data_IF_281056078607
#
_entry.id   IF_281056078607
#
_cell.length_a   1.000
_cell.length_b   1.000
_cell.length_c   1.000
_cell.angle_alpha   90.00
_cell.angle_beta   90.00
_cell.angle_gamma   90.00
#
_symmetry.space_group_name_H-M   'P 1'
#
loop_
_entity.id
_entity.type
_entity.pdbx_description
1 polymer ?
#
# COMPACT_ATOMS: atom_id res chain seq x y z
N UNK A 1 -55.65 18.37 68.60
CA UNK A 1 -55.06 20.16 68.37
C UNK A 1 -54.23 19.77 66.95
N UNK A 2 -55.15 19.98 65.71
CA UNK A 2 -54.99 21.33 64.87
C UNK A 2 -53.36 20.92 63.62
N UNK A 3 -53.45 21.22 62.62
CA UNK A 3 -53.95 21.81 61.42
C UNK A 3 -53.70 20.77 60.51
N UNK A 4 -55.06 20.53 59.69
CA UNK A 4 -55.56 21.06 58.32
C UNK A 4 -54.69 21.74 57.07
N UNK A 5 -54.99 21.13 55.92
CA UNK A 5 -54.81 21.03 54.93
C UNK A 5 -54.46 22.81 54.48
N UNK A 6 -54.11 23.76 53.66
CA UNK A 6 -54.09 24.15 52.48
C UNK A 6 -53.64 23.69 51.00
N UNK A 7 -54.61 24.11 49.82
CA UNK A 7 -54.43 23.57 48.80
C UNK A 7 -54.33 25.09 47.89
N UNK A 8 -53.75 24.88 47.05
CA UNK A 8 -53.92 25.55 45.62
C UNK A 8 -52.53 25.69 44.69
N UNK A 9 -52.19 25.42 43.76
CA UNK A 9 -52.05 25.78 42.80
C UNK A 9 -50.26 26.89 42.03
N UNK A 10 -49.42 25.99 41.58
CA UNK A 10 -49.07 26.21 40.16
C UNK A 10 -48.69 25.08 39.31
N UNK A 11 -49.55 25.08 38.60
CA UNK A 11 -49.88 24.68 37.16
C UNK A 11 -48.97 25.27 36.33
N UNK A 12 -47.55 25.15 35.69
CA UNK A 12 -47.06 25.35 34.70
C UNK A 12 -46.42 24.56 33.47
N UNK A 13 -47.51 24.36 32.62
CA UNK A 13 -46.93 23.53 31.42
C UNK A 13 -45.68 24.17 30.70
N UNK A 14 -45.05 23.22 30.42
CA UNK A 14 -43.84 22.70 29.62
C UNK A 14 -43.38 21.56 29.99
N UNK A 15 -43.06 20.26 29.16
CA UNK A 15 -43.15 20.50 27.96
C UNK A 15 -41.56 19.50 27.68
N UNK A 16 -41.91 18.62 27.27
CA UNK A 16 -40.87 17.34 26.81
C UNK A 16 -40.08 18.04 26.46
N UNK A 17 -38.44 17.52 26.61
CA UNK A 17 -37.30 16.97 26.51
C UNK A 17 -37.18 16.26 26.79
N UNK A 18 -37.11 15.39 26.14
CA UNK A 18 -36.26 13.69 26.61
C UNK A 18 -35.22 14.17 24.99
N UNK A 19 -33.86 14.31 25.50
CA UNK A 19 -32.67 14.44 24.65
C UNK A 19 -32.39 13.06 24.44
N UNK A 20 -32.51 12.52 23.31
CA UNK A 20 -32.13 11.44 22.90
C UNK A 20 -30.85 11.76 21.68
N UNK A 21 -29.85 12.31 22.15
CA UNK A 21 -28.41 12.26 21.77
C UNK A 21 -27.58 11.11 21.38
N UNK A 22 -28.07 9.80 20.81
CA UNK A 22 -27.21 8.81 20.14
C UNK A 22 -27.15 9.25 18.61
N UNK A 23 -26.91 10.37 18.10
CA UNK A 23 -26.13 10.69 16.27
C UNK A 23 -25.20 9.48 16.31
N UNK A 24 -25.82 8.04 16.09
CA UNK A 24 -25.21 7.60 14.86
C UNK A 24 -24.91 8.32 13.63
N UNK A 25 -24.12 8.86 13.01
CA UNK A 25 -24.56 8.93 11.35
C UNK A 25 -24.48 8.24 11.01
N UNK A 26 -25.27 7.14 9.91
CA UNK A 26 -25.24 6.07 9.26
C UNK A 26 -25.69 6.81 8.00
N UNK A 27 -24.79 6.82 6.20
CA UNK A 27 -25.15 7.48 5.63
C UNK A 27 -25.36 6.97 4.25
N UNK A 28 -26.57 6.15 3.88
CA UNK A 28 -26.10 5.28 2.78
C UNK A 28 -27.30 6.23 1.62
N UNK A 29 -26.79 6.20 0.28
CA UNK A 29 -27.37 6.54 -0.67
C UNK A 29 -27.39 5.97 -2.18
N UNK A 30 -28.87 5.51 -2.83
CA UNK A 30 -29.64 5.65 -4.07
C UNK A 30 -29.03 6.44 -5.06
N UNK A 31 -29.43 5.67 -6.06
CA UNK A 31 -28.71 7.00 -7.20
C UNK A 31 -29.78 7.22 -8.24
N UNK A 32 -30.18 8.17 -8.36
CA UNK A 32 -31.37 8.37 -9.63
C UNK A 32 -30.22 9.93 -10.50
N UNK A 33 -29.67 10.07 -11.27
CA UNK A 33 -29.67 11.20 -12.01
C UNK A 33 -30.56 11.11 -12.60
N UNK A 34 -30.99 13.00 -13.01
CA UNK A 34 -31.52 13.32 -13.78
C UNK A 34 -30.96 14.63 -14.77
N UNK A 35 -30.93 14.28 -15.83
CA UNK A 35 -30.00 14.95 -16.86
C UNK A 35 -30.67 16.30 -17.43
N UNK A 36 -30.75 17.49 -17.42
CA UNK A 36 -30.93 18.84 -18.37
C UNK A 36 -29.97 19.06 -19.12
N UNK A 37 -29.17 19.52 -20.84
CA UNK A 37 -28.51 19.98 -21.25
C UNK A 37 -28.83 21.70 -21.36
N UNK A 38 -28.02 22.55 -21.23
CA UNK A 38 -27.97 23.23 -22.46
C UNK A 38 -26.49 23.78 -22.94
N UNK A 39 -26.61 24.44 -23.89
CA UNK A 39 -25.88 24.30 -25.30
C UNK A 39 -25.46 25.73 -25.19
N UNK A 40 -24.15 25.57 -26.55
CA UNK A 40 -23.54 26.93 -27.18
C UNK A 40 -22.33 27.15 -26.62
N UNK A 41 -21.35 26.62 -26.84
CA UNK A 41 -20.29 27.48 -27.63
C UNK A 41 -19.47 28.72 -26.64
N UNK A 42 -18.63 28.12 -26.03
CA UNK A 42 -17.13 29.66 -26.15
C UNK A 42 -15.72 28.80 -26.10
N UNK A 43 -15.21 29.04 -26.80
CA UNK A 43 -13.85 28.62 -27.24
C UNK A 43 -12.96 29.25 -25.88
N UNK A 44 -12.78 29.01 -24.58
CA UNK A 44 -12.03 29.05 -23.73
C UNK A 44 -10.69 27.92 -24.07
N UNK A 45 -9.37 28.75 -23.62
CA UNK A 45 -8.00 28.17 -23.56
C UNK A 45 -8.33 27.09 -22.25
N UNK A 46 -8.09 25.52 -22.81
CA UNK A 46 -8.30 24.92 -21.36
C UNK A 46 -7.28 24.66 -20.77
N UNK A 47 -6.91 25.10 -19.49
CA UNK A 47 -6.19 24.82 -18.49
C UNK A 47 -5.93 23.27 -18.56
N UNK A 48 -4.15 22.89 -19.13
CA UNK A 48 -4.13 21.08 -19.03
C UNK A 48 -4.23 20.58 -17.47
N UNK A 49 -5.78 20.40 -17.67
CA UNK A 49 -6.23 19.78 -16.67
C UNK A 49 -5.13 18.44 -16.04
N UNK A 50 -4.67 18.51 -14.82
CA UNK A 50 -4.08 17.46 -13.90
C UNK A 50 -4.29 15.88 -14.54
N UNK A 51 -4.02 14.79 -15.03
CA UNK A 51 -4.40 13.82 -15.71
C UNK A 51 -5.39 13.26 -14.10
N UNK A 52 -6.54 13.32 -13.61
CA UNK A 52 -7.32 12.92 -12.79
C UNK A 52 -6.72 11.31 -12.71
N UNK A 53 -6.37 11.09 -11.54
CA UNK A 53 -5.83 9.50 -10.84
C UNK A 53 -6.54 8.63 -10.96
N UNK A 54 -6.11 7.77 -12.31
CA UNK A 54 -6.94 6.29 -12.25
C UNK A 54 -7.47 5.45 -11.47
N UNK A 55 -8.39 5.63 -10.91
CA UNK A 55 -8.93 4.84 -9.60
C UNK A 55 -8.68 2.88 -10.14
N UNK A 56 -7.63 2.66 -9.53
CA UNK A 56 -7.56 1.20 -9.77
C UNK A 56 -8.54 0.60 -9.22
N UNK A 57 -9.36 -0.38 -10.32
CA UNK A 57 -10.45 -1.18 -9.60
C UNK A 57 -10.26 -2.08 -8.24
N UNK A 58 -10.72 -2.16 -7.77
CA UNK A 58 -10.12 -3.38 -6.13
C UNK A 58 -9.99 -4.35 -6.27
N UNK A 59 -9.22 -5.56 -6.12
CA UNK A 59 -8.69 -6.54 -5.94
C UNK A 59 -9.55 -7.14 -5.01
N UNK A 60 -10.93 -7.88 -5.29
CA UNK A 60 -12.00 -8.59 -4.74
C UNK A 60 -11.86 -10.09 -4.42
N UNK A 61 -10.75 -10.59 -5.22
CA UNK A 61 -10.61 -11.97 -4.98
C UNK A 61 -10.37 -12.46 -4.02
N UNK A 62 -11.13 -13.44 -3.26
CA UNK A 62 -10.96 -14.18 -2.28
C UNK A 62 -11.30 -13.41 -1.11
N UNK A 63 -12.06 -12.50 -1.18
CA UNK A 63 -12.88 -11.68 0.02
C UNK A 63 -13.69 -12.09 0.45
N UNK A 64 -14.48 -11.93 1.61
CA UNK A 64 -16.50 -12.18 2.25
C UNK A 64 -16.61 -11.42 1.24
N UNK A 65 -18.19 -11.20 0.91
CA UNK A 65 -18.95 -10.11 0.60
C UNK A 65 -18.94 -9.26 1.63
N UNK A 66 -19.41 -9.50 2.93
CA UNK A 66 -19.79 -8.91 4.52
C UNK A 66 -18.30 -7.96 4.79
N UNK A 67 -17.07 -8.17 4.62
CA UNK A 67 -15.90 -7.71 4.33
C UNK A 67 -15.40 -6.25 3.09
N UNK A 68 -16.83 -6.64 2.54
CA UNK A 68 -16.45 -5.19 1.42
C UNK A 68 -17.44 -4.59 1.83
N UNK A 69 -18.61 -4.17 2.28
CA UNK A 69 -19.41 -3.50 2.81
C UNK A 69 -18.55 -2.26 3.93
N UNK A 70 -18.27 -1.14 3.08
CA UNK A 70 -17.86 0.14 3.86
C UNK A 70 -18.85 0.48 5.19
N UNK A 71 -17.96 1.11 5.56
CA UNK A 71 -18.50 2.09 6.97
C UNK A 71 -17.60 2.68 7.68
N UNK A 72 -18.32 3.65 7.70
CA UNK A 72 -17.14 4.97 8.53
C UNK A 72 -17.76 5.00 10.13
N UNK A 73 -17.21 5.25 10.86
CA UNK A 73 -17.92 5.46 12.31
C UNK A 73 -16.67 6.26 12.88
N UNK A 74 -17.35 7.55 13.50
CA UNK A 74 -16.50 8.44 14.17
C UNK A 74 -16.44 8.75 15.45
N UNK A 75 -16.24 8.69 16.98
CA UNK A 75 -16.63 8.44 18.13
C UNK A 75 -15.45 9.69 19.07
N UNK A 76 -15.99 10.56 19.56
CA UNK A 76 -15.49 11.74 20.62
C UNK A 76 -15.54 10.84 21.55
N UNK A 77 -14.14 10.51 21.96
CA UNK A 77 -13.79 10.45 23.42
C UNK A 77 -14.32 11.33 24.53
N UNK A 78 -15.22 11.85 24.92
CA UNK A 78 -15.52 12.51 25.96
C UNK A 78 -14.82 12.71 27.51
N UNK A 79 -14.28 11.50 27.57
CA UNK A 79 -14.18 10.96 28.94
C UNK A 79 -12.40 11.91 28.77
N UNK A 80 -11.88 11.96 27.74
CA UNK A 80 -10.26 12.09 27.64
C UNK A 80 -10.60 13.54 28.29
N UNK A 81 -11.20 14.28 27.67
CA UNK A 81 -10.87 15.75 27.87
C UNK A 81 -11.80 16.15 29.13
N UNK A 82 -11.99 15.01 29.91
CA UNK A 82 -12.52 15.55 31.18
C UNK A 82 -11.58 14.84 32.07
N UNK A 83 -10.70 13.83 31.91
CA UNK A 83 -9.41 13.38 32.45
C UNK A 83 -8.25 14.01 32.33
N UNK A 84 -8.36 14.53 31.27
CA UNK A 84 -7.05 16.32 31.30
C UNK A 84 -7.38 16.79 32.33
N UNK A 85 -8.48 17.53 31.78
CA UNK A 85 -9.08 18.92 32.77
C UNK A 85 -8.93 18.39 34.19
N UNK A 86 -8.96 17.59 34.71
CA UNK A 86 -8.89 16.85 35.62
C UNK A 86 -7.48 16.48 36.33
N UNK A 87 -6.44 16.62 35.13
CA UNK A 87 -5.12 16.22 35.22
C UNK A 87 -4.64 14.66 35.70
N UNK A 88 -5.23 13.81 35.84
CA UNK A 88 -5.51 12.52 36.15
C UNK A 88 -5.28 11.06 34.95
N UNK A 89 -4.65 11.89 33.76
CA UNK A 89 -4.00 10.90 33.12
C UNK A 89 -2.89 10.95 32.90
N UNK A 90 -2.57 9.51 33.12
CA UNK A 90 -0.93 9.37 32.74
C UNK A 90 -0.54 8.26 31.45
N UNK A 91 0.53 8.62 30.60
CA UNK A 91 0.64 8.13 29.12
C UNK A 91 -0.58 8.76 28.52
N UNK A 92 -0.56 9.76 28.08
CA UNK A 92 -1.54 10.27 26.75
C UNK A 92 -0.15 10.86 25.57
N UNK A 93 0.55 9.98 25.03
CA UNK A 93 1.16 10.21 24.19
C UNK A 93 0.52 9.57 22.85
N UNK A 94 -0.98 10.19 22.69
CA UNK A 94 -1.45 9.33 21.52
C UNK A 94 -2.11 11.16 21.13
N UNK A 95 -2.56 11.44 19.63
CA UNK A 95 -2.56 12.33 19.21
C UNK A 95 -4.22 12.31 18.98
N UNK A 96 -4.99 13.44 18.99
CA UNK A 96 -6.03 13.13 18.58
C UNK A 96 -7.06 12.52 19.87
N UNK A 97 -8.69 13.59 19.91
CA UNK A 97 -9.47 13.01 20.68
C UNK A 97 -10.72 12.15 20.66
N UNK A 98 -10.64 12.28 18.73
CA UNK A 98 -11.56 11.35 18.06
C UNK A 98 -11.19 10.55 17.21
N UNK A 99 -11.88 9.31 17.44
CA UNK A 99 -11.15 7.78 17.04
C UNK A 99 -12.28 7.46 15.78
N UNK A 100 -11.10 6.82 14.84
CA UNK A 100 -11.65 6.89 13.51
C UNK A 100 -12.07 5.41 13.05
N UNK A 101 -12.82 5.00 12.99
CA UNK A 101 -13.13 3.26 11.91
C UNK A 101 -13.48 3.26 11.08
N UNK A 102 -12.83 3.18 10.16
CA UNK A 102 -13.17 2.80 8.54
C UNK A 102 -12.81 1.28 8.13
N UNK A 103 -13.99 0.84 7.32
CA UNK A 103 -14.22 -0.56 6.95
C UNK A 103 -14.32 -0.04 5.38
N UNK A 104 -13.41 -1.06 4.81
CA UNK A 104 -13.62 -1.41 3.42
C UNK A 104 -13.47 -0.47 2.29
N UNK A 105 -12.02 0.65 2.96
CA UNK A 105 -11.81 2.14 1.69
C UNK A 105 -10.74 1.27 0.97
N UNK A 106 -10.87 2.24 -0.22
CA UNK A 106 -9.56 1.60 -1.48
C UNK A 106 -8.39 2.48 -1.04
N UNK A 107 -7.41 1.85 -1.36
CA UNK A 107 -6.39 2.42 -1.28
C UNK A 107 -5.91 2.99 -2.82
N UNK A 108 -5.54 4.96 -3.11
CA UNK A 108 -5.83 5.51 -3.86
C UNK A 108 -4.18 6.11 -4.16
N UNK A 109 -2.98 5.64 -2.38
CA UNK A 109 -1.85 6.37 -3.47
C UNK A 109 -0.81 5.72 -1.82
N UNK A 110 -0.09 5.11 -2.23
CA UNK A 110 1.40 4.89 -0.98
C UNK A 110 2.53 5.63 -1.61
N UNK A 111 3.20 5.95 -0.05
CA UNK A 111 4.23 6.10 0.65
C UNK A 111 4.99 5.66 1.00
N UNK A 112 6.09 5.88 1.71
CA UNK A 112 7.01 4.94 2.88
C UNK A 112 6.02 4.64 4.42
N UNK A 113 5.47 5.86 4.66
CA UNK A 113 4.69 5.98 5.68
C UNK A 113 3.54 6.28 5.77
N UNK A 114 2.56 6.91 4.88
CA UNK A 114 1.67 6.83 4.35
C UNK A 114 0.99 6.36 3.56
N UNK A 115 -0.68 5.92 3.69
CA UNK A 115 -1.20 5.84 2.96
C UNK A 115 -2.65 7.00 2.06
N UNK A 116 -2.79 7.27 0.88
CA UNK A 116 -4.20 8.03 0.71
C UNK A 116 -5.37 6.82 0.46
N UNK A 117 -6.25 7.17 1.03
CA UNK A 117 -8.02 5.96 1.45
C UNK A 117 -8.82 6.85 0.54
N UNK A 118 -9.48 6.60 -0.14
CA UNK A 118 -11.27 6.70 -0.33
C UNK A 118 -12.04 6.03 0.16
N UNK A 119 -13.08 6.57 0.77
CA UNK A 119 -14.26 5.93 1.24
C UNK A 119 -15.76 6.84 1.02
N UNK A 120 -16.84 6.55 0.41
CA UNK A 120 -17.68 7.32 0.00
C UNK A 120 -17.35 8.46 -0.39
N UNK A 121 -16.50 8.63 -1.47
CA UNK A 121 -15.94 9.63 -2.10
C UNK A 121 -15.72 10.74 -1.27
N UNK A 122 -14.84 10.45 -0.48
CA UNK A 122 -14.41 11.31 0.79
C UNK A 122 -12.43 10.22 0.27
N UNK A 123 -11.81 11.36 0.17
CA UNK A 123 -10.02 11.26 0.32
C UNK A 123 -9.75 11.08 2.14
N UNK A 124 -8.71 10.66 2.21
CA UNK A 124 -8.09 10.52 3.95
C UNK A 124 -6.42 10.34 3.56
N UNK A 125 -5.88 11.04 4.17
CA UNK A 125 -4.35 10.79 4.52
C UNK A 125 -4.41 9.90 5.38
N UNK A 126 -3.33 9.20 5.02
CA UNK A 126 -3.53 7.93 6.91
C UNK A 126 -1.71 8.15 6.78
N UNK A 127 -1.59 8.21 8.32
CA UNK A 127 -0.21 8.49 8.79
C UNK A 127 0.36 6.96 9.87
N UNK A 128 0.98 6.05 8.96
CA UNK A 128 1.32 4.55 9.08
C UNK A 128 2.66 4.90 10.43
N UNK A 129 3.10 5.74 10.16
CA UNK A 129 4.00 6.09 11.43
C UNK A 129 3.92 5.11 12.55
N UNK A 130 3.17 4.81 13.27
CA UNK A 130 2.95 4.78 14.74
C UNK A 130 2.16 2.81 14.61
N UNK A 131 1.46 2.59 13.37
CA UNK A 131 0.49 1.45 12.64
C UNK A 131 0.99 0.38 12.56
N UNK A 132 0.10 -0.42 13.73
CA UNK A 132 0.31 -2.20 12.74
C UNK A 132 -0.12 -2.27 11.56
N UNK A 133 0.79 -3.05 10.71
CA UNK A 133 0.23 -3.12 9.19
C UNK A 133 0.01 -4.69 9.25
N UNK A 134 -1.56 -4.57 8.84
CA UNK A 134 -1.99 -6.06 8.77
C UNK A 134 -2.27 -6.71 7.82
N UNK A 135 -2.72 -7.94 7.32
CA UNK A 135 -3.22 -8.72 6.22
C UNK A 135 -4.39 -9.43 7.04
N UNK A 136 -5.41 -9.74 6.05
CA UNK A 136 -6.78 -10.27 6.53
C UNK A 136 -6.76 -10.99 7.40
N UNK A 137 -6.18 -11.86 7.86
CA UNK A 137 -6.03 -12.70 8.79
C UNK A 137 -5.25 -12.07 10.49
N UNK A 138 -5.05 -10.80 10.30
CA UNK A 138 -4.22 -9.97 11.50
C UNK A 138 -3.04 -10.30 11.71
N UNK A 139 -2.53 -10.96 10.63
CA UNK A 139 -0.80 -11.19 10.27
C UNK A 139 -0.29 -10.20 10.23
N UNK A 140 0.77 -9.56 10.62
CA UNK A 140 1.60 -8.86 10.51
C UNK A 140 2.35 -9.02 9.07
N UNK A 141 2.46 -7.92 8.73
CA UNK A 141 3.06 -7.79 7.12
C UNK A 141 3.74 -6.25 7.06
N UNK A 142 4.32 -5.79 5.73
CA UNK A 142 5.16 -4.99 5.25
C UNK A 142 3.92 -4.15 4.41
N UNK A 143 4.57 -2.57 4.01
CA UNK A 143 3.87 -1.89 3.61
C UNK A 143 3.77 -2.50 2.15
N UNK A 144 5.00 -2.04 1.67
CA UNK A 144 5.84 -2.88 0.09
C UNK A 144 4.35 -4.16 -0.14
N UNK A 145 4.58 -4.77 0.52
CA UNK A 145 3.19 -5.57 -0.22
C UNK A 145 1.48 -4.95 -0.16
N UNK A 146 1.51 -3.65 0.06
CA UNK A 146 0.39 -3.08 -0.57
C UNK A 146 0.14 -2.60 -1.66
N UNK A 147 -0.98 -2.34 -2.61
CA UNK A 147 -1.10 -1.67 -3.87
C UNK A 147 -2.35 -0.81 -3.77
N UNK A 148 -2.20 0.47 -4.98
CA UNK A 148 -3.34 0.88 -4.94
C UNK A 148 -4.50 0.19 -5.63
N UNK A 149 -6.11 0.44 -5.26
CA UNK A 149 -7.00 -0.67 -5.65
C UNK A 149 -6.94 -1.73 -4.47
N UNK A 150 -5.94 -1.86 -3.47
CA UNK A 150 -6.32 -2.85 -2.29
C UNK A 150 -7.48 -2.11 -1.15
N UNK A 151 -8.48 -3.18 -0.81
CA UNK A 151 -8.73 -2.90 0.39
C UNK A 151 -8.58 -2.91 1.39
N UNK A 152 -8.65 -1.78 2.46
CA UNK A 152 -8.15 -1.43 3.93
C UNK A 152 -9.33 -1.09 4.85
N UNK A 153 -9.35 -1.34 5.88
CA UNK A 153 -9.49 -1.26 6.90
C UNK A 153 -8.56 -0.16 7.75
N UNK A 154 -9.32 0.74 8.50
CA UNK A 154 -8.10 1.84 9.18
C UNK A 154 -8.74 1.76 10.71
N UNK A 155 -8.32 2.06 11.73
CA UNK A 155 -8.29 2.11 13.02
C UNK A 155 -7.68 3.03 13.61
N UNK A 156 -7.45 4.25 14.14
CA UNK A 156 -6.95 5.32 14.26
C UNK A 156 -7.61 6.52 15.54
N UNK A 157 -7.06 7.78 15.16
CA UNK A 157 -7.54 9.39 15.33
C UNK A 157 -7.39 10.03 14.44
N UNK A 158 -8.61 10.85 14.25
CA UNK A 158 -8.13 12.31 13.43
C UNK A 158 -7.30 12.96 14.08
N UNK A 159 -6.81 13.77 13.10
CA UNK A 159 -5.70 14.74 13.61
C UNK A 159 -6.59 16.17 13.83
N UNK A 160 -6.51 17.02 14.96
CA UNK A 160 -7.31 17.85 15.43
C UNK A 160 -7.27 19.16 14.46
N UNK A 161 -6.33 19.11 13.67
CA UNK A 161 -6.22 20.31 12.85
C UNK A 161 -6.27 20.17 11.31
N UNK A 162 -6.68 18.91 10.98
CA UNK A 162 -6.56 18.39 9.64
C UNK A 162 -7.95 16.72 9.76
N UNK A 163 -8.97 17.38 9.81
CA UNK A 163 -9.99 16.04 10.10
C UNK A 163 -9.77 14.87 8.61
N UNK A 164 -9.10 15.17 7.71
CA UNK A 164 -8.65 14.15 6.42
C UNK A 164 -7.56 13.54 7.11
N UNK A 165 -6.79 13.71 8.08
CA UNK A 165 -5.72 12.95 8.50
C UNK A 165 -5.96 12.19 9.80
N UNK A 166 -5.32 11.14 9.40
CA UNK A 166 -5.75 9.56 10.47
C UNK A 166 -4.33 9.13 10.73
N UNK A 167 -4.19 9.47 12.30
CA UNK A 167 -3.15 9.31 12.84
C UNK A 167 -3.29 7.71 12.76
N UNK A 168 -2.64 6.76 12.45
CA UNK A 168 -3.26 5.19 12.23
C UNK A 168 -2.80 4.80 13.23
N UNK A 169 -3.58 3.55 14.14
CA UNK A 169 -3.07 2.26 14.89
C UNK A 169 -2.96 0.94 14.47
N UNK A 170 -3.71 1.03 13.44
CA UNK A 170 -3.98 -0.16 12.83
C UNK A 170 -4.40 0.06 11.24
N UNK A 171 -3.72 -0.57 10.23
CA UNK A 171 -4.38 -0.58 9.25
C UNK A 171 -4.08 -1.90 8.30
N UNK A 172 -5.13 -2.94 8.25
CA UNK A 172 -5.60 -3.76 7.80
C UNK A 172 -5.95 -3.78 6.13
N UNK A 173 -5.05 -4.73 5.31
CA UNK A 173 -5.64 -5.20 3.74
C UNK A 173 -5.98 -6.27 3.85
N UNK A 174 -7.46 -6.19 3.38
CA UNK A 174 -8.34 -7.22 3.28
C UNK A 174 -8.31 -8.01 2.20
N UNK A 175 -7.34 -7.09 1.21
CA UNK A 175 -7.00 -8.04 -0.49
C UNK A 175 -5.67 -9.04 -0.36
N UNK A 176 -4.87 -9.24 1.61
CA UNK A 176 -3.75 -10.10 1.09
C UNK A 176 -4.44 -11.04 2.37
N UNK A 177 -5.06 -12.27 1.57
CA UNK A 177 -5.55 -13.08 2.82
C UNK A 177 -3.95 -14.01 2.68
N UNK A 178 -4.67 -15.11 3.37
CA UNK A 178 -3.29 -16.03 4.16
C UNK A 178 -2.35 -16.72 3.40
N UNK A 179 -3.22 -17.46 2.39
CA UNK A 179 -2.49 -18.01 1.28
C UNK A 179 -1.67 -16.97 0.00
N UNK A 180 -1.85 -16.04 0.09
CA UNK A 180 -1.18 -15.14 -1.20
C UNK A 180 -0.01 -15.55 -1.08
N UNK A 181 0.99 -15.49 -1.91
CA UNK A 181 2.74 -15.35 -1.33
C UNK A 181 2.74 -14.10 -2.77
N UNK A 182 3.90 -13.53 -1.66
CA UNK A 182 4.24 -12.01 -2.68
C UNK A 182 6.05 -12.05 -2.33
N UNK A 183 6.40 -11.92 -3.30
CA UNK A 183 7.83 -11.56 -3.93
C UNK A 183 7.78 -10.59 -4.55
N UNK A 184 9.05 -9.89 -4.03
CA UNK A 184 9.70 -8.80 -4.57
C UNK A 184 10.79 -9.17 -4.98
N UNK A 185 11.10 -8.25 -6.59
CA UNK A 185 12.46 -8.70 -7.51
C UNK A 185 12.51 -7.99 -8.08
N UNK A 186 13.35 -8.29 -9.45
CA UNK A 186 13.59 -7.91 -10.64
C UNK A 186 13.21 -8.94 -11.92
N UNK A 187 12.61 -8.26 -12.80
CA UNK A 187 11.90 -8.85 -13.86
C UNK A 187 13.14 -9.34 -15.05
N UNK A 188 12.66 -10.43 -15.66
CA UNK A 188 13.86 -10.73 -16.58
C UNK A 188 13.40 -11.80 -17.30
N UNK A 189 13.74 -11.83 -18.47
CA UNK A 189 13.42 -12.41 -19.57
C UNK A 189 11.56 -12.30 -19.57
N UNK A 190 11.36 -11.22 -19.84
CA UNK A 190 9.89 -11.18 -19.85
C UNK A 190 9.19 -12.01 -21.94
N UNK A 191 8.86 -12.83 -21.72
CA UNK A 191 8.22 -13.36 -23.06
C UNK A 191 7.45 -14.42 -23.00
N UNK A 192 6.34 -14.68 -24.11
CA UNK A 192 5.00 -15.23 -23.56
C UNK A 192 4.44 -15.29 -22.76
N UNK A 193 3.87 -14.14 -22.07
CA UNK A 193 3.32 -14.29 -20.78
C UNK A 193 4.32 -14.92 -19.48
N UNK A 194 5.12 -14.96 -19.75
CA UNK A 194 5.72 -15.78 -18.31
C UNK A 194 6.89 -14.83 -18.47
N UNK A 195 7.76 -14.83 -16.82
CA UNK A 195 9.14 -14.25 -16.63
C UNK A 195 9.52 -14.65 -15.91
N UNK A 196 11.49 -14.22 -15.57
CA UNK A 196 11.47 -14.83 -14.09
C UNK A 196 11.82 -13.92 -13.08
N UNK A 197 11.30 -13.85 -12.41
CA UNK A 197 11.14 -13.00 -10.99
C UNK A 197 12.69 -13.31 -9.99
N UNK A 198 13.57 -12.54 -10.42
CA UNK A 198 14.99 -12.64 -9.60
C UNK A 198 14.66 -11.97 -8.12
N UNK A 199 14.18 -12.62 -7.21
CA UNK A 199 14.35 -11.91 -5.65
C UNK A 199 15.69 -11.02 -5.40
N UNK A 200 15.29 -10.68 -4.56
CA UNK A 200 16.33 -10.24 -3.14
C UNK A 200 17.28 -11.74 -2.52
N UNK A 201 16.70 -12.29 -2.33
CA UNK A 201 17.46 -13.78 -1.99
C UNK A 201 18.40 -14.94 -3.02
N UNK A 202 18.16 -14.10 -4.15
CA UNK A 202 18.91 -14.93 -5.31
C UNK A 202 18.47 -16.01 -5.83
N UNK A 203 16.97 -15.92 -5.41
CA UNK A 203 15.92 -17.36 -6.00
C UNK A 203 15.07 -16.74 -7.47
N UNK A 204 15.18 -17.41 -8.10
CA UNK A 204 14.82 -17.10 -8.98
C UNK A 204 13.41 -17.63 -9.53
N UNK A 205 12.22 -16.95 -9.70
CA UNK A 205 10.90 -17.91 -9.68
C UNK A 205 10.54 -17.76 -10.76
N UNK A 206 9.75 -18.46 -11.66
CA UNK A 206 9.28 -18.77 -13.08
C UNK A 206 7.58 -18.15 -12.63
N UNK A 207 7.50 -16.66 -12.84
CA UNK A 207 6.19 -16.54 -13.28
C UNK A 207 5.36 -16.59 -14.51
N UNK A 208 4.08 -17.26 -13.88
CA UNK A 208 3.03 -17.24 -14.70
C UNK A 208 2.12 -15.97 -15.26
N UNK A 209 1.72 -15.11 -16.23
CA UNK A 209 0.59 -14.15 -16.07
C UNK A 209 -0.51 -14.88 -17.15
N UNK A 210 -1.34 -14.75 -16.44
CA UNK A 210 -2.85 -14.68 -16.98
C UNK A 210 -3.51 -13.64 -16.91
N UNK A 211 -4.61 -13.55 -18.27
CA UNK A 211 -5.63 -12.58 -19.21
C UNK A 211 -6.52 -12.13 -17.23
N UNK A 212 -6.14 -12.67 -16.53
CA UNK A 212 -6.95 -12.05 -14.96
C UNK A 212 -6.15 -11.19 -14.31
N UNK A 213 -4.42 -11.34 -14.44
CA UNK A 213 -3.28 -11.19 -13.70
C UNK A 213 -3.70 -9.59 -13.94
N UNK A 214 -3.25 -8.73 -12.95
CA UNK A 214 -3.40 -7.42 -12.77
C UNK A 214 -2.39 -6.29 -12.59
N UNK A 215 -1.75 -5.85 -13.72
CA UNK A 215 -0.53 -5.33 -14.17
C UNK A 215 -0.96 -4.00 -13.39
N UNK A 216 -0.56 -3.15 -12.57
CA UNK A 216 -0.42 -2.18 -12.16
C UNK A 216 1.04 -1.17 -12.22
N UNK A 217 1.26 -0.43 -13.07
CA UNK A 217 2.53 0.66 -13.01
C UNK A 217 2.37 1.71 -12.20
N UNK A 218 3.19 1.99 -11.40
CA UNK A 218 3.33 2.94 -10.15
C UNK A 218 4.33 3.92 -10.45
N UNK A 219 3.36 4.99 -10.47
CA UNK A 219 4.87 6.46 -10.38
C UNK A 219 4.79 7.07 -8.93
N UNK A 220 5.63 7.84 -8.60
CA UNK A 220 5.73 9.12 -7.60
C UNK A 220 4.82 9.65 -8.39
N UNK A 221 3.97 10.30 -7.17
CA UNK A 221 3.17 12.07 -7.68
C UNK A 221 4.30 13.36 -7.60
N UNK A 222 3.94 14.07 -8.35
CA UNK A 222 4.52 15.65 -8.30
C UNK A 222 3.40 16.33 -8.16
N UNK A 223 3.51 16.57 -6.82
CA UNK A 223 2.07 17.82 -6.63
C UNK A 223 2.70 19.07 -5.90
N UNK A 224 2.35 20.18 -6.96
CA UNK A 224 2.71 21.33 -6.65
C UNK A 224 1.55 22.12 -5.44
N UNK A 225 1.56 22.30 -4.72
CA UNK A 225 0.90 22.63 -3.63
C UNK A 225 0.68 24.45 -4.23
N UNK A 226 -0.51 24.59 -4.94
CA UNK A 226 -1.14 25.76 -4.77
C UNK A 226 -1.95 25.97 -4.06
N UNK A 227 -2.28 26.91 -3.33
CA UNK A 227 -3.23 27.03 -2.13
C UNK A 227 -4.72 27.36 -2.66
N UNK A 228 -5.63 27.01 -2.40
CA UNK A 228 -5.94 26.00 -1.36
C UNK A 228 -5.37 24.28 -1.58
N UNK A 229 -5.17 23.53 -0.21
CA UNK A 229 -4.57 22.51 -0.45
C UNK A 229 -5.47 21.46 -1.24
N UNK A 230 -4.46 20.88 -2.44
CA UNK A 230 -5.36 19.82 -3.13
C UNK A 230 -5.36 18.79 -2.92
N UNK A 231 -5.97 17.76 -2.54
CA UNK A 231 -5.59 16.17 -2.23
C UNK A 231 -4.31 15.78 -3.27
N UNK A 232 -3.05 16.21 -2.47
CA UNK A 232 -2.15 15.84 -3.22
C UNK A 232 -1.65 13.82 -2.96
N UNK A 233 -1.59 13.17 -4.34
CA UNK A 233 -1.88 11.63 -4.60
C UNK A 233 -0.35 11.42 -3.60
N UNK A 234 -0.42 10.26 -3.12
CA UNK A 234 1.52 10.17 -2.66
C UNK A 234 2.41 9.55 -4.16
N UNK A 235 0.85 8.23 -4.85
CA UNK A 235 1.65 8.40 -5.80
C UNK A 235 0.48 7.96 -6.94
N UNK A 236 0.61 8.08 -8.51
CA UNK A 236 -0.22 7.46 -9.28
C UNK A 236 0.09 6.13 -9.58
N UNK A 237 -0.96 5.65 -10.58
CA UNK A 237 -0.99 3.96 -10.82
C UNK A 237 -2.11 4.14 -12.04
N UNK A 238 -1.34 2.94 -12.92
CA UNK A 238 -2.46 2.59 -14.20
C UNK A 238 -2.22 1.56 -14.24
N UNK A 239 -3.32 0.73 -15.26
CA UNK A 239 -3.48 -0.61 -15.40
C UNK A 239 -2.60 -0.64 -16.88
N UNK A 240 -1.16 -1.79 -17.26
CA UNK A 240 -0.52 -2.11 -18.12
C UNK A 240 -0.83 -3.01 -18.71
N UNK A 241 -0.41 -3.74 -19.67
CA UNK A 241 -0.69 -5.10 -20.45
C UNK A 241 1.16 -5.59 -19.94
N UNK A 242 0.90 -6.74 -20.51
CA UNK A 242 2.14 -7.70 -20.37
C UNK A 242 3.42 -7.02 -21.07
N UNK A 243 3.00 -6.90 -22.26
CA UNK A 243 4.00 -6.14 -23.53
C UNK A 243 4.82 -5.14 -22.96
N UNK A 244 4.08 -4.20 -21.59
CA UNK A 244 4.88 -2.90 -21.13
C UNK A 244 5.95 -3.61 -20.29
N UNK A 245 6.19 -4.71 -19.69
CA UNK A 245 7.18 -5.36 -18.98
C UNK A 245 8.06 -5.40 -19.29
N UNK A 246 9.37 -4.77 -18.87
CA UNK A 246 10.63 -4.91 -19.52
C UNK A 246 11.56 -5.78 -17.97
N UNK A 247 13.15 -5.95 -18.86
CA UNK A 247 13.91 -6.59 -18.43
C UNK A 247 14.58 -5.17 -17.42
N UNK A 248 14.69 -5.89 -16.00
CA UNK A 248 15.37 -4.86 -15.24
C UNK A 248 14.15 -4.21 -14.09
N UNK A 249 12.82 -4.19 -15.11
CA UNK A 249 11.75 -3.44 -14.14
C UNK A 249 11.85 -4.65 -12.64
N UNK A 250 11.58 -3.11 -11.31
CA UNK A 250 11.61 -3.56 -10.13
C UNK A 250 9.91 -4.23 -10.21
N UNK A 251 9.51 -5.04 -9.47
CA UNK A 251 8.21 -5.76 -9.75
C UNK A 251 8.24 -6.70 -8.14
N UNK A 252 6.68 -6.11 -7.14
CA UNK A 252 6.22 -6.78 -6.40
C UNK A 252 5.20 -7.94 -7.17
N UNK A 253 5.61 -8.61 -6.95
CA UNK A 253 4.57 -9.93 -7.84
C UNK A 253 3.49 -11.03 -6.47
N UNK A 254 1.96 -10.43 -6.77
CA UNK A 254 1.22 -11.23 -5.47
C UNK A 254 0.86 -12.59 -6.61
N UNK A 255 0.33 -13.85 -6.24
CA UNK A 255 -0.01 -14.98 -6.79
C UNK A 255 -0.04 -16.00 -5.80
N UNK A 256 0.06 -17.31 -6.49
CA UNK A 256 -0.09 -18.29 -5.92
C UNK A 256 0.98 -19.75 -6.40
N UNK A 257 1.41 -20.86 -5.65
CA UNK A 257 1.96 -21.77 -6.56
C UNK A 257 0.81 -22.46 -6.77
N UNK A 258 0.89 -23.18 -8.26
CA UNK A 258 -0.04 -24.01 -9.40
C UNK A 258 -0.18 -25.25 -8.15
N UNK A 259 -0.93 -25.68 -7.80
CA UNK A 259 -1.18 -27.50 -7.18
C UNK A 259 -0.20 -27.99 -7.97
N UNK A 260 0.52 -28.48 -7.56
CA UNK A 260 1.80 -29.88 -8.59
C UNK A 260 2.28 -29.14 -8.94
N UNK A 261 2.80 -28.21 -9.38
CA UNK A 261 3.83 -27.23 -10.23
C UNK A 261 4.65 -26.39 -9.75
N UNK A 262 5.95 -26.52 -10.08
CA UNK A 262 7.07 -25.66 -9.45
C UNK A 262 6.44 -24.08 -10.40
N UNK A 263 5.46 -23.63 -10.71
CA UNK A 263 5.08 -22.42 -11.32
C UNK A 263 4.69 -21.53 -10.55
N UNK A 264 5.03 -20.43 -10.12
CA UNK A 264 4.09 -19.55 -9.64
C UNK A 264 3.25 -18.51 -10.46
N UNK A 265 1.75 -18.72 -10.33
CA UNK A 265 0.67 -18.11 -11.21
C UNK A 265 0.45 -16.75 -10.54
N UNK A 266 1.08 -15.22 -10.94
CA UNK A 266 0.76 -14.17 -11.01
C UNK A 266 -0.76 -13.65 -10.83
N UNK A 267 -1.59 -12.98 -9.13
CA UNK A 267 -3.00 -12.48 -9.94
C UNK A 267 -2.64 -11.46 -9.67
N UNK A 268 -1.83 -10.60 -9.54
CA UNK A 268 -1.33 -9.29 -9.43
C UNK A 268 0.05 -8.70 -9.15
N UNK A 269 0.49 -7.73 -10.14
CA UNK A 269 2.01 -7.50 -10.67
C UNK A 269 2.26 -5.93 -10.37
N UNK A 270 3.22 -5.32 -9.42
CA UNK A 270 2.92 -4.30 -9.58
C UNK A 270 4.40 -3.67 -9.92
N UNK A 271 4.94 -3.09 -10.78
CA UNK A 271 6.13 -2.23 -10.99
C UNK A 271 6.45 -0.79 -11.02
N UNK A 272 7.20 -0.27 -11.35
CA UNK A 272 7.32 1.05 -11.61
C UNK A 272 8.60 1.40 -10.39
N UNK A 273 8.21 2.96 -9.88
CA UNK A 273 8.73 3.46 -8.83
C UNK A 273 7.98 4.72 -8.14
N UNK A 274 6.85 4.58 -6.88
CA UNK A 274 6.45 5.33 -6.29
C UNK A 274 7.53 5.27 -4.72
N UNK A 275 6.73 6.17 -3.62
CA UNK A 275 7.33 6.76 -2.88
C UNK A 275 7.20 5.71 -1.69
N UNK A 276 7.86 4.53 -2.24
CA UNK A 276 7.76 2.86 -1.22
C UNK A 276 9.59 2.71 -1.34
N UNK A 277 10.04 1.86 0.09
CA UNK A 277 11.51 1.83 0.04
C UNK A 277 11.91 0.86 -0.78
N UNK A 278 11.30 0.01 -1.32
CA UNK A 278 11.47 -1.44 -2.08
C UNK A 278 11.85 -0.92 -3.46
N UNK A 279 10.85 0.36 -3.79
CA UNK A 279 11.46 0.90 -5.45
C UNK A 279 12.51 1.77 -5.20
N UNK A 280 12.75 2.24 -4.39
CA UNK A 280 14.10 3.14 -4.18
C UNK A 280 14.65 3.14 -3.88
N UNK A 281 15.36 1.69 -3.13
CA UNK A 281 16.38 1.17 -2.40
C UNK A 281 17.35 0.66 -3.70
N UNK A 282 18.95 0.64 -3.06
CA UNK A 282 19.62 -0.07 -3.99
C UNK A 282 19.91 -1.57 -3.54
N UNK A 283 18.84 -2.20 -4.46
CA UNK A 283 18.87 -4.16 -4.50
C UNK A 283 19.80 -4.39 -5.03
N UNK A 284 20.94 -5.19 -3.78
CA UNK A 284 21.99 -5.98 -4.09
C UNK A 284 21.54 -7.17 -5.02
N UNK A 285 20.81 -6.95 -6.18
CA UNK A 285 20.15 -8.35 -6.97
C UNK A 285 21.61 -8.55 -8.35
N UNK A 286 22.28 -7.91 -8.29
CA UNK A 286 23.57 -8.20 -9.22
C UNK A 286 25.05 -7.33 -8.29
N UNK A 287 26.16 -7.94 -8.25
CA UNK A 287 26.97 -9.01 -9.00
C UNK A 287 27.49 -9.61 -8.01
N UNK A 288 27.99 -11.30 -8.55
CA UNK A 288 29.42 -11.95 -8.53
C UNK A 288 30.26 -10.97 -8.08
N UNK A 289 30.53 -10.08 -8.06
CA UNK A 289 32.39 -9.16 -7.92
C UNK A 289 33.32 -9.73 -7.26
N UNK A 290 32.39 -10.33 -5.94
CA UNK A 290 33.39 -11.05 -5.46
C UNK A 290 33.64 -12.13 -6.02
N UNK A 291 33.14 -12.70 -6.75
CA UNK A 291 33.20 -13.81 -7.58
C UNK A 291 34.47 -14.23 -8.42
N UNK A 292 33.83 -12.75 -9.52
CA UNK A 292 34.81 -12.44 -10.73
C UNK A 292 36.34 -11.55 -10.39
N UNK A 293 36.14 -11.52 -9.26
CA UNK A 293 38.22 -11.02 -8.45
C UNK A 293 38.13 -12.40 -8.04
N UNK A 294 37.82 -13.42 -7.41
CA UNK A 294 37.58 -15.11 -6.95
C UNK A 294 38.46 -15.41 -7.97
N UNK A 295 37.52 -15.45 -8.96
CA UNK A 295 37.77 -16.61 -10.47
C UNK A 295 38.71 -15.86 -11.13
N UNK A 296 39.10 -14.74 -11.25
CA UNK A 296 40.43 -13.91 -11.62
C UNK A 296 41.89 -13.91 -11.10
N UNK A 297 41.68 -14.20 -9.81
CA UNK A 297 42.62 -14.73 -8.87
C UNK A 297 43.15 -16.21 -9.42
N UNK A 298 41.68 -16.94 -9.60
CA UNK A 298 42.22 -18.53 -9.74
C UNK A 298 42.86 -18.73 -10.95
N UNK A 299 42.36 -17.66 -11.85
CA UNK A 299 42.84 -18.24 -12.96
C UNK A 299 44.02 -17.35 -13.50
N UNK A 300 44.81 -16.36 -12.65
CA UNK A 300 46.05 -16.01 -12.98
C UNK A 300 46.77 -17.11 -11.82
N UNK A 301 46.81 -17.60 -10.99
CA UNK A 301 47.41 -18.53 -10.18
C UNK A 301 47.53 -19.89 -11.35
N UNK A 302 46.25 -20.42 -12.02
CA UNK A 302 46.38 -21.37 -13.02
C UNK A 302 47.39 -21.21 -13.84
N UNK A 303 47.73 -19.59 -14.80
CA UNK A 303 48.50 -19.59 -15.65
C UNK A 303 49.87 -19.74 -15.51
N UNK A 304 50.21 -18.95 -13.62
CA UNK A 304 51.69 -18.98 -13.40
C UNK A 304 51.86 -20.83 -13.18
N UNK A 305 51.16 -21.25 -12.43
CA UNK A 305 51.49 -22.92 -12.60
C UNK A 305 51.79 -23.26 -13.76
N UNK A 306 51.14 -23.59 -15.17
CA UNK A 306 51.23 -23.75 -16.43
C UNK A 306 52.77 -23.46 -16.82
N UNK A 307 52.73 -21.86 -16.43
CA UNK A 307 54.35 -20.90 -17.15
C UNK A 307 55.29 -22.07 -16.40
N UNK A 308 55.25 -22.03 -15.03
CA UNK A 308 56.08 -22.67 -14.38
C UNK A 308 56.99 -24.46 -15.10
N UNK A 309 55.56 -24.83 -15.13
CA UNK A 309 55.43 -26.29 -15.62
C UNK A 309 55.87 -26.47 -17.09
N UNK A 310 55.98 -25.91 -18.13
CA UNK A 310 56.26 -25.22 -19.02
C UNK A 310 57.79 -25.39 -19.03
N UNK A 311 58.45 -23.94 -18.62
CA UNK A 311 60.04 -23.82 -17.74
C UNK A 311 60.67 -25.09 -17.58
N UNK A 312 60.02 -25.68 -16.97
CA UNK A 312 60.80 -27.36 -16.26
C UNK A 312 60.67 -28.45 -17.67
N UNK A 313 59.73 -28.08 -18.09
CA UNK A 313 59.46 -29.49 -19.01
C UNK A 313 60.68 -28.65 -20.25
N UNK A 314 60.73 -27.82 -20.55
CA UNK A 314 62.03 -27.18 -21.57
C UNK A 314 63.60 -27.51 -21.03
N UNK A 315 63.67 -26.92 -19.76
CA UNK A 315 64.93 -27.29 -19.38
C UNK A 315 64.99 -28.79 -19.17
N UNK A 316 63.98 -29.87 -19.15
CA UNK A 316 64.60 -31.18 -19.02
C UNK A 316 64.82 -31.96 -20.52
N UNK A 317 63.75 -31.28 -21.46
CA UNK A 317 64.13 -31.21 -22.92
C UNK A 317 65.56 -31.04 -23.35
N UNK A 318 65.50 -29.66 -22.63
CA UNK A 318 67.29 -28.90 -23.35
C UNK A 318 68.26 -29.90 -22.41
N UNK A 319 68.18 -30.95 -21.33
CA UNK A 319 68.96 -31.45 -20.83
C UNK A 319 69.07 -33.27 -21.76
N UNK A 320 67.88 -33.24 -22.52
CA UNK A 320 67.70 -34.99 -23.03
C UNK A 320 68.46 -34.93 -24.48
N UNK A 321 68.43 -33.38 -25.08
CA UNK A 321 68.89 -33.23 -26.36
C UNK A 321 70.68 -32.76 -26.46
N UNK A 322 71.13 -33.04 -25.11
CA UNK A 322 72.64 -32.95 -25.10
C UNK A 322 73.57 -34.16 -24.86
N UNK A 323 72.97 -35.27 -24.95
CA UNK A 323 73.73 -36.29 -25.25
C UNK A 323 73.42 -37.06 -26.31
#
# INVERSE_FOLDING_TARGET
MKNKYFIFTIIIFMGLIAFNFNKVVTAQQSNNLLIIPPDSSQTTSTPTILPTPEIIPPNIKNINIDDLKQSLVINEIKGRYICQNIGGCPNIDKKGETEITIKSAIITGISNDSLNIKIFDINYDVDLTDAKILRSQWIGTDLNNFSNGDIVNVYGFLDENNFHLIHAQTVRNMSLYKNLVIFNGIISNPINNTFILKTEKNDDINVIVNNDTKIIKVESAACIMIYPPVDCPKSIAHLISFNDLKNDDRAIVRGNWENNSNHFIAEQIIVGNDGREFFNKKLDIQNNVKNQESLREQIKNQIKNLEEQIKKLREQTKIQSSH
#
